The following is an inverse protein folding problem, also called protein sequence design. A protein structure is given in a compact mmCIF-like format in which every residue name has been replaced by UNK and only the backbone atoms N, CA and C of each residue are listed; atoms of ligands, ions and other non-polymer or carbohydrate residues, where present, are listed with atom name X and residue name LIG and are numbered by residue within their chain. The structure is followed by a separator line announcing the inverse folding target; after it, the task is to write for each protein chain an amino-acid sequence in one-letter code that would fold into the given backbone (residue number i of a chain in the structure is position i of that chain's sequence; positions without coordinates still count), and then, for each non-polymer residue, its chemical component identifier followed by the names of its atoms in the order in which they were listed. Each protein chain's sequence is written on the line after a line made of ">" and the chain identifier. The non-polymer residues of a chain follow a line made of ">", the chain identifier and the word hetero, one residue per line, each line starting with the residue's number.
data_IF_831598056498
#
_entry.id   IF_831598056498
#
_cell.length_a   1.000
_cell.length_b   1.000
_cell.length_c   1.000
_cell.angle_alpha   90.00
_cell.angle_beta   90.00
_cell.angle_gamma   90.00
#
_symmetry.space_group_name_H-M   'P 1'
#
loop_
_entity.id
_entity.type
_entity.pdbx_description
1 polymer ?
#
# COMPACT_ATOMS: atom_id res chain seq x y z
N UNK A 1 -2.31 -10.14 -0.28
CA UNK A 1 -2.24 -8.83 -0.53
C UNK A 1 -2.34 -7.98 1.00
N UNK A 2 -1.69 -7.69 0.98
CA UNK A 2 -1.69 -6.67 2.39
C UNK A 2 -2.14 -5.46 2.86
N UNK A 3 -2.70 -4.48 3.51
CA UNK A 3 -2.89 -3.13 3.30
C UNK A 3 -3.14 -2.50 4.14
N UNK A 4 -2.84 -1.20 4.55
CA UNK A 4 -2.60 -0.23 5.98
C UNK A 4 -2.44 0.93 5.42
N UNK A 5 -2.82 1.89 6.54
CA UNK A 5 -2.39 3.26 6.50
C UNK A 5 -1.36 3.93 7.34
N UNK A 6 -0.45 4.86 6.95
CA UNK A 6 0.63 5.55 7.61
C UNK A 6 0.45 6.76 7.68
N UNK A 7 1.05 7.65 8.95
CA UNK A 7 0.51 8.73 8.84
C UNK A 7 1.83 9.72 8.79
N UNK A 8 1.88 10.65 8.35
CA UNK A 8 3.00 11.49 7.08
C UNK A 8 3.00 13.05 7.59
N UNK A 9 4.30 13.66 7.73
CA UNK A 9 3.90 14.92 7.91
C UNK A 9 4.67 15.63 7.06
N UNK A 10 4.20 17.01 6.64
CA UNK A 10 5.13 17.77 5.49
C UNK A 10 4.95 19.15 6.09
N UNK A 11 5.72 20.13 5.52
CA UNK A 11 5.66 21.66 5.99
C UNK A 11 5.25 22.08 7.50
N UNK A 12 5.69 22.10 8.31
CA UNK A 12 5.19 22.58 9.72
C UNK A 12 4.61 21.88 10.46
N UNK A 13 4.03 20.38 9.98
CA UNK A 13 3.65 19.50 10.95
C UNK A 13 2.56 19.62 9.96
N UNK A 14 1.84 19.63 9.29
CA UNK A 14 0.86 19.13 8.32
C UNK A 14 0.76 17.91 8.07
N UNK A 15 -0.40 16.90 7.89
CA UNK A 15 -0.64 16.12 8.14
C UNK A 15 -1.11 15.70 6.63
N UNK A 16 -0.53 14.27 6.18
CA UNK A 16 -1.35 13.23 5.39
C UNK A 16 -1.41 11.83 5.92
N UNK A 17 -1.80 11.16 4.91
CA UNK A 17 -2.11 10.02 5.23
C UNK A 17 -1.84 8.85 3.87
N UNK A 18 -1.07 7.89 4.29
CA UNK A 18 -0.81 6.80 3.12
C UNK A 18 -1.35 5.57 2.94
N UNK A 19 -2.50 5.23 2.14
CA UNK A 19 -2.86 3.39 2.14
C UNK A 19 -1.92 3.18 1.33
N UNK A 20 -1.94 1.71 1.45
CA UNK A 20 -1.03 0.83 0.19
C UNK A 20 -2.02 -0.89 0.22
N UNK A 21 -1.63 -1.34 -0.64
CA UNK A 21 -1.73 -2.39 -0.91
C UNK A 21 -0.66 -3.13 -0.90
N UNK A 22 -0.22 -4.03 -0.74
CA UNK A 22 1.30 -4.39 -0.87
C UNK A 22 1.22 -5.82 -1.41
N UNK A 23 1.73 -6.95 -2.67
CA UNK A 23 1.74 -7.93 -3.02
C UNK A 23 2.96 -9.49 -1.99
N UNK A 24 2.58 -9.58 -0.71
CA UNK A 24 3.52 -9.92 0.27
C UNK A 24 4.23 -11.19 -0.30
N UNK A 25 4.37 -11.32 -1.69
CA UNK A 25 5.21 -12.80 -2.36
C UNK A 25 5.92 -11.61 -2.86
N UNK A 26 6.09 -10.71 -3.54
CA UNK A 26 6.86 -9.71 -4.45
C UNK A 26 7.19 -8.72 -3.77
N UNK A 27 6.69 -8.20 -2.67
CA UNK A 27 6.92 -6.75 -2.09
C UNK A 27 6.41 -5.94 -2.99
N UNK A 28 5.85 -5.97 -4.05
CA UNK A 28 5.35 -4.70 -4.90
C UNK A 28 4.03 -4.11 -4.43
N UNK A 29 4.44 -2.87 -4.49
CA UNK A 29 2.89 -1.91 -4.32
C UNK A 29 1.80 -2.01 -4.80
N UNK A 30 1.20 -2.54 -5.12
CA UNK A 30 -0.20 -2.75 -6.02
C UNK A 30 -0.68 -1.37 -6.48
N UNK A 31 -1.10 -1.00 -5.25
CA UNK A 31 -1.77 0.59 -5.30
C UNK A 31 -1.57 1.34 -4.13
N UNK A 32 -1.80 2.47 -4.38
CA UNK A 32 -1.94 3.74 -2.84
C UNK A 32 -2.47 4.52 -3.41
N UNK A 33 -3.13 5.06 -2.66
CA UNK A 33 -3.51 6.83 -2.04
C UNK A 33 -3.27 7.67 -1.09
N UNK A 34 -2.89 8.93 -1.23
CA UNK A 34 -2.86 9.67 -0.33
C UNK A 34 -3.98 10.79 -0.10
N UNK A 35 -4.29 10.95 1.06
CA UNK A 35 -5.27 12.17 1.14
C UNK A 35 -4.63 12.88 2.75
N UNK A 36 -5.26 14.55 3.08
CA UNK A 36 -5.13 15.12 3.74
C UNK A 36 -6.35 14.46 4.92
N UNK A 37 -7.04 13.37 4.86
CA UNK A 37 -7.75 13.08 6.22
C UNK A 37 -7.92 11.39 6.30
N UNK A 38 -8.40 11.22 6.89
CA UNK A 38 -8.34 9.52 7.82
C UNK A 38 -9.82 9.59 7.67
N UNK A 39 -10.63 9.76 6.15
CA UNK A 39 -12.11 9.35 6.07
C UNK A 39 -11.94 7.91 5.23
N UNK A 40 -13.39 7.33 5.43
CA UNK A 40 -13.46 5.96 4.56
C UNK A 40 -12.78 6.28 3.23
N UNK A 41 -13.03 6.98 2.35
CA UNK A 41 -12.70 7.36 0.95
C UNK A 41 -11.21 6.95 0.64
N UNK A 42 -10.51 7.31 1.87
CA UNK A 42 -8.99 6.95 1.84
C UNK A 42 -8.69 5.21 1.09
N UNK A 43 -9.65 4.80 2.10
CA UNK A 43 -9.37 2.85 1.75
C UNK A 43 -10.32 2.77 0.40
N UNK A 44 -11.19 3.20 -0.13
CA UNK A 44 -12.20 2.96 -1.50
C UNK A 44 -11.37 3.10 -2.34
N UNK A 45 -10.88 4.68 -1.94
CA UNK A 45 -9.95 4.74 -3.40
C UNK A 45 -8.72 4.16 -3.45
N UNK A 46 -7.92 3.74 -2.67
CA UNK A 46 -7.02 2.48 -2.99
C UNK A 46 -7.29 1.30 -3.68
N UNK A 47 -8.85 0.57 -3.46
CA UNK A 47 -9.40 -0.19 -3.98
C UNK A 47 -9.66 -0.54 -5.39
N UNK A 48 -10.13 1.02 -5.44
CA UNK A 48 -10.30 1.86 -7.16
C UNK A 48 -8.81 1.88 -7.63
N UNK A 49 -7.65 2.38 -7.14
CA UNK A 49 -6.44 1.99 -7.47
C UNK A 49 -5.79 0.89 -8.28
N UNK A 50 -6.22 0.09 -7.09
CA UNK A 50 -6.05 -1.71 -7.59
C UNK A 50 -6.93 -1.98 -8.70
N UNK A 51 -7.85 -2.01 -8.60
CA UNK A 51 -9.03 -2.13 -9.87
C UNK A 51 -8.47 -1.74 -11.33
N UNK A 52 -7.84 -0.33 -11.03
CA UNK A 52 -7.61 -0.01 -12.68
C UNK A 52 -5.82 -0.21 -12.88
N UNK A 53 -5.26 -1.41 -11.74
CA UNK A 53 -4.24 -1.39 -12.26
C UNK A 53 -4.36 -2.69 -13.70
N UNK A 54 -3.94 -2.19 -14.52
CA UNK A 54 -4.42 -2.96 -16.05
C UNK A 54 -3.31 -4.00 -16.19
N UNK A 55 -2.18 -4.09 -15.47
CA UNK A 55 -1.40 -4.86 -15.65
C UNK A 55 -1.16 -5.92 -14.25
N UNK A 56 -2.44 -5.88 -13.45
CA UNK A 56 -2.72 -6.52 -11.99
C UNK A 56 -3.87 -7.83 -12.89
N UNK A 57 -2.94 -9.21 -12.08
CA UNK A 57 -4.24 -10.19 -12.46
C UNK A 57 -4.10 -11.11 -11.32
N UNK A 58 -5.36 -10.72 -10.47
CA UNK A 58 -5.58 -11.29 -8.94
C UNK A 58 -6.23 -13.05 -9.33
N UNK A 59 -5.19 -13.45 -8.39
CA UNK A 59 -5.80 -15.56 -8.38
C UNK A 59 -7.33 -15.31 -7.85
N UNK A 60 -8.04 -15.84 -8.15
CA UNK A 60 -9.43 -16.27 -7.53
C UNK A 60 -9.16 -16.71 -6.60
N UNK A 61 -7.92 -16.98 -5.81
CA UNK A 61 -8.42 -16.94 -4.12
C UNK A 61 -7.61 -16.03 -3.85
N UNK A 62 -7.25 -15.10 -3.99
CA UNK A 62 -6.05 -13.68 -3.53
C UNK A 62 -7.20 -13.15 -2.55
N UNK A 63 -6.57 -12.73 -1.40
CA UNK A 63 -6.71 -12.69 -0.02
C UNK A 63 -6.47 -11.09 0.20
N UNK A 64 -6.81 -10.08 0.46
CA UNK A 64 -6.85 -8.52 1.38
C UNK A 64 -6.56 -9.06 2.74
N UNK A 65 -5.86 -9.11 3.35
CA UNK A 65 -5.53 -8.96 5.23
C UNK A 65 -4.94 -7.67 5.38
N UNK A 66 -5.64 -7.11 6.36
CA UNK A 66 -5.34 -5.98 7.26
C UNK A 66 -5.87 -6.27 8.39
N UNK A 67 -5.55 -5.24 9.38
CA UNK A 67 -5.88 -5.01 11.03
C UNK A 67 -7.48 -4.64 11.06
N UNK A 68 -7.72 -4.85 12.17
CA UNK A 68 -9.39 -4.26 12.79
C UNK A 68 -9.77 -3.02 12.80
N UNK A 69 -8.88 -2.19 12.12
CA UNK A 69 -9.38 -0.36 11.86
C UNK A 69 -10.81 -0.90 11.50
N UNK A 70 -11.39 0.48 11.74
CA UNK A 70 -12.49 1.17 11.37
C UNK A 70 -12.92 1.11 9.90
N UNK A 71 -11.81 1.47 9.37
CA UNK A 71 -11.85 1.70 7.62
C UNK A 71 -12.23 -0.04 6.80
N UNK A 72 -11.82 -1.12 7.76
CA UNK A 72 -11.44 -2.32 7.09
C UNK A 72 -13.13 -2.91 7.65
N UNK A 73 -13.20 -2.86 8.38
CA UNK A 73 -14.65 -3.47 8.99
C UNK A 73 -15.83 -2.57 8.44
N UNK A 74 -15.98 -1.45 7.75
CA UNK A 74 -16.76 -0.64 6.79
C UNK A 74 -17.49 -1.77 5.77
N UNK A 75 -18.99 -1.77 6.23
CA UNK A 75 -19.75 -2.65 4.99
C UNK A 75 -18.95 -1.92 3.42
N UNK A 76 -19.61 -1.24 3.44
CA UNK A 76 -18.94 -0.40 2.16
C UNK A 76 -17.50 -0.73 1.61
N UNK A 77 -16.43 -1.13 2.33
CA UNK A 77 -15.20 -1.58 2.42
C UNK A 77 -15.26 -2.71 1.83
N UNK A 78 -16.09 -3.46 3.07
CA UNK A 78 -16.21 -4.84 2.78
C UNK A 78 -16.98 -5.55 1.18
N UNK A 79 -17.68 -4.40 0.90
CA UNK A 79 -18.62 -5.08 -0.30
C UNK A 79 -17.83 -4.58 -1.13
N UNK A 80 -17.12 -3.61 -1.67
CA UNK A 80 -15.92 -3.40 -2.76
C UNK A 80 -14.64 -3.92 -2.70
N UNK A 81 -14.34 -4.75 -1.92
CA UNK A 81 -13.38 -5.65 -1.78
C UNK A 81 -14.06 -6.77 -2.44
N UNK A 82 -15.19 -7.58 -1.81
CA UNK A 82 -16.38 -8.69 -2.50
C UNK A 82 -15.79 -8.47 -4.00
N UNK A 83 -16.57 -7.26 -4.70
CA UNK A 83 -16.70 -7.08 -5.83
C UNK A 83 -15.36 -7.26 -6.40
N UNK A 84 -14.39 -6.83 -5.94
CA UNK A 84 -12.96 -7.24 -7.07
C UNK A 84 -12.64 -8.71 -6.86
N UNK A 85 -13.38 -9.53 -6.21
CA UNK A 85 -13.70 -11.08 -6.61
C UNK A 85 -12.26 -11.41 -4.78
N UNK A 86 -12.19 -10.43 -4.64
CA UNK A 86 -11.12 -10.37 -2.99
C UNK A 86 -11.39 -11.31 -1.90
N UNK A 87 -10.88 -12.50 -0.49
CA UNK A 87 -11.06 -12.60 0.44
C UNK A 87 -10.90 -11.70 1.18
N UNK A 88 -11.72 -11.32 2.09
CA UNK A 88 -11.43 -10.31 2.95
C UNK A 88 -10.64 -11.46 4.15
N UNK A 89 -9.50 -10.59 4.99
CA UNK A 89 -8.61 -11.56 6.27
C UNK A 89 -8.51 -10.23 7.62
N UNK A 90 -8.58 -10.75 8.54
CA UNK A 90 -7.99 -9.55 9.56
C UNK A 90 -7.20 -9.83 10.63
N UNK A 91 -5.50 -9.16 10.74
CA UNK A 91 -5.16 -9.42 12.34
C UNK A 91 -5.88 -9.53 13.50
N UNK A 92 -5.37 -10.26 14.45
CA UNK A 92 -6.01 -10.55 15.78
C UNK A 92 -6.23 -9.57 16.57
N UNK A 93 -6.93 -9.17 17.04
CA UNK A 93 -6.39 -7.72 18.24
C UNK A 93 -5.58 -7.56 18.79
N UNK A 94 -4.62 -7.02 18.61
CA UNK A 94 -3.08 -6.17 19.18
C UNK A 94 -2.09 -7.46 18.65
N UNK A 95 -2.57 -8.10 17.18
CA UNK A 95 -1.17 -8.97 16.73
C UNK A 95 -0.74 -8.41 16.08
N UNK A 96 0.38 -7.78 16.10
CA UNK A 96 1.07 -6.71 15.19
C UNK A 96 1.93 -7.66 14.54
N UNK A 97 2.13 -8.72 14.54
CA UNK A 97 3.22 -9.58 13.47
C UNK A 97 3.05 -9.87 12.45
N UNK A 98 1.13 -9.57 12.34
CA UNK A 98 0.46 -9.81 10.96
C UNK A 98 0.52 -9.02 9.79
N UNK A 99 1.26 -7.57 10.33
CA UNK A 99 1.14 -6.42 9.24
C UNK A 99 2.54 -6.28 9.14
N UNK A 100 3.68 -6.85 9.97
CA UNK A 100 5.42 -6.63 9.75
C UNK A 100 5.85 -6.39 8.46
N UNK A 101 5.40 -7.14 7.20
CA UNK A 101 5.87 -6.33 6.15
C UNK A 101 5.59 -5.15 5.77
N UNK A 102 4.15 -4.66 6.17
CA UNK A 102 3.78 -3.34 6.24
C UNK A 102 4.55 -2.45 6.52
N UNK A 103 4.60 -2.91 7.73
CA UNK A 103 5.58 -1.62 8.74
C UNK A 103 6.85 -1.77 8.48
N UNK A 104 7.41 -2.89 7.79
CA UNK A 104 8.72 -2.60 7.09
C UNK A 104 9.13 -2.09 6.06
N UNK A 105 7.93 -1.88 5.10
CA UNK A 105 8.05 -0.91 3.89
C UNK A 105 7.55 0.30 4.50
N UNK A 106 6.98 0.87 5.08
CA UNK A 106 6.71 2.12 5.25
C UNK A 106 8.03 2.29 6.36
N UNK A 107 8.36 2.12 7.08
CA UNK A 107 10.21 2.26 7.72
C UNK A 107 10.68 3.06 6.61
N UNK A 108 11.27 1.54 5.37
CA UNK A 108 11.72 2.50 4.41
C UNK A 108 11.47 3.31 3.56
N UNK A 109 9.96 3.74 3.42
CA UNK A 109 9.40 4.74 2.99
C UNK A 109 10.08 5.72 3.57
N UNK A 110 9.57 6.30 5.09
CA UNK A 110 10.30 7.19 5.96
C UNK A 110 11.62 7.54 5.60
N UNK A 111 12.52 6.71 5.89
CA UNK A 111 13.54 6.95 6.04
C UNK A 111 14.11 7.28 4.24
N UNK A 112 13.76 7.01 3.33
CA UNK A 112 14.43 7.27 2.25
C UNK A 112 13.12 8.26 1.36
N UNK A 113 12.09 9.04 1.97
CA UNK A 113 11.68 9.73 1.24
C UNK A 113 11.14 10.67 2.15
N UNK A 114 11.46 12.49 1.92
CA UNK A 114 12.14 13.84 2.54
C UNK A 114 10.79 14.43 2.35
N UNK A 115 9.57 14.42 2.89
CA UNK A 115 8.61 15.36 3.13
C UNK A 115 8.84 16.99 3.40
N UNK A 116 9.42 17.22 3.94
CA UNK A 116 9.95 18.06 4.84
C UNK A 116 9.98 19.34 3.70
N UNK A 117 10.38 18.98 2.34
CA UNK A 117 10.40 20.09 1.67
C UNK A 117 9.64 20.73 1.25
N UNK A 118 8.36 19.70 0.94
CA UNK A 118 6.99 19.75 0.13
C UNK A 118 6.04 21.04 1.47
N UNK A 119 5.67 21.85 0.03
CA UNK A 119 4.53 22.71 0.48
C UNK A 119 3.14 22.65 0.99
N UNK A 120 2.79 21.65 -0.31
CA UNK A 120 1.89 21.25 -0.45
C UNK A 120 1.04 20.26 -0.35
N UNK A 121 -0.24 19.52 -0.54
CA UNK A 121 -0.48 18.25 -1.14
C UNK A 121 -0.37 17.39 -2.03
N UNK A 122 0.00 18.37 -3.25
CA UNK A 122 0.22 17.93 -4.59
C UNK A 122 1.60 17.78 -4.62
N UNK A 123 2.29 18.47 -3.66
CA UNK A 123 3.78 17.89 -3.90
C UNK A 123 4.02 16.61 -3.12
N UNK A 124 3.46 16.70 -2.14
CA UNK A 124 4.02 15.39 -1.02
C UNK A 124 3.13 14.12 -2.35
N UNK A 125 2.02 14.16 -3.27
CA UNK A 125 1.66 12.73 -4.09
C UNK A 125 2.08 12.82 -4.75
N UNK A 126 3.23 13.77 -5.60
CA UNK A 126 4.08 13.59 -6.42
C UNK A 126 5.46 13.30 -6.10
N UNK A 127 5.68 13.47 -4.73
CA UNK A 127 7.10 12.46 -4.05
C UNK A 127 7.05 11.10 -3.96
N UNK A 128 5.81 10.83 -3.23
CA UNK A 128 4.91 9.13 -3.35
C UNK A 128 5.04 8.57 -4.35
N UNK A 129 4.55 9.22 -5.43
CA UNK A 129 4.16 8.48 -6.48
C UNK A 129 5.48 8.19 -7.58
N UNK A 130 6.28 8.94 -7.23
CA UNK A 130 7.54 8.69 -7.90
C UNK A 130 8.69 7.91 -7.00
N UNK A 131 8.46 7.90 -5.59
CA UNK A 131 9.26 7.00 -5.01
C UNK A 131 8.76 5.78 -5.03
N UNK A 132 6.87 5.05 -5.55
CA UNK A 132 6.21 3.88 -5.63
C UNK A 132 7.03 3.26 -6.90
N UNK A 133 6.85 4.58 -7.89
CA UNK A 133 7.75 4.01 -9.12
C UNK A 133 9.51 3.59 -8.81
N UNK A 134 10.45 4.14 -8.43
CA UNK A 134 11.22 3.65 -7.72
C UNK A 134 11.02 2.38 -6.97
N UNK A 135 10.38 2.64 -6.06
CA UNK A 135 10.50 1.34 -5.33
C UNK A 135 9.95 -0.09 -6.26
N UNK A 136 9.11 0.30 -6.95
CA UNK A 136 8.37 -1.15 -7.66
C UNK A 136 9.74 -1.30 -8.67
N UNK A 137 10.11 -0.91 -9.85
CA UNK A 137 10.76 -1.01 -10.56
C UNK A 137 12.61 -0.64 -10.80
N UNK A 138 13.13 -0.05 -9.89
CA UNK A 138 14.72 0.42 -9.53
C UNK A 138 15.52 -0.08 -7.93
N UNK A 139 14.37 -0.21 -7.14
CA UNK A 139 14.59 -0.50 -5.96
C UNK A 139 15.23 -1.91 -5.82
N UNK A 140 16.40 -2.57 -5.56
CA UNK A 140 16.42 -4.03 -5.60
C UNK A 140 16.41 -4.12 -3.95
N UNK A 141 16.45 -5.70 -3.97
CA UNK A 141 16.09 -5.80 -2.84
C UNK A 141 17.03 -7.44 -2.29
N UNK A 142 17.52 -7.74 -1.14
CA UNK A 142 18.27 -8.68 -1.04
C UNK A 142 17.38 -10.15 -1.02
N UNK A 143 16.31 -9.78 -0.01
CA UNK A 143 15.65 -10.91 0.29
C UNK A 143 14.47 -11.14 -1.16
N UNK A 144 15.20 -10.59 -2.20
CA UNK A 144 14.28 -10.79 -3.77
C UNK A 144 14.69 -11.12 -4.89
N UNK A 145 15.91 -12.20 -4.05
CA UNK A 145 17.23 -12.49 -5.17
C UNK A 145 17.99 -11.24 -5.38
N UNK A 146 17.97 -10.24 -5.11
CA UNK A 146 18.65 -8.86 -5.30
C UNK A 146 18.08 -8.59 -6.57
N UNK A 147 16.77 -8.68 -6.82
CA UNK A 147 15.29 -8.28 -7.88
C UNK A 147 15.10 -7.01 -7.42
N UNK A 148 14.52 -6.14 -8.27
CA UNK A 148 13.29 -5.52 -8.07
C UNK A 148 12.07 -6.14 -7.45
N UNK A 149 10.68 -5.32 -6.88
CA UNK A 149 9.42 -6.18 -7.02
C UNK A 149 8.76 -6.59 -8.12
N UNK A 150 8.88 -5.31 -9.50
CA UNK A 150 8.51 -5.95 -10.80
C UNK A 150 9.14 -7.71 -11.40
N UNK A 151 10.26 -7.15 -11.01
CA UNK A 151 11.50 -8.46 -11.63
C UNK A 151 11.29 -9.16 -11.19
N UNK A 152 11.02 -9.16 -9.60
CA UNK A 152 10.95 -10.56 -9.23
C UNK A 152 9.55 -11.06 -9.21
N UNK A 153 8.62 -10.53 -9.53
CA UNK A 153 7.16 -10.88 -9.90
C UNK A 153 7.14 -11.75 -11.45
N UNK A 154 7.48 -10.82 -12.57
CA UNK A 154 8.36 -11.45 -13.65
C UNK A 154 9.00 -12.82 -13.54
N UNK A 155 10.07 -12.72 -13.20
CA UNK A 155 10.95 -13.79 -12.69
C UNK A 155 9.56 -14.97 -12.20
N UNK A 156 9.00 -14.93 -11.34
CA UNK A 156 7.97 -15.98 -10.25
C UNK A 156 7.46 -17.09 -11.50
N UNK A 157 6.86 -15.79 -12.62
CA UNK A 157 5.54 -15.86 -13.47
C UNK A 157 6.12 -16.31 -14.92
N UNK A 158 7.50 -16.58 -15.09
CA UNK A 158 8.36 -17.19 -16.57
C UNK A 158 8.49 -18.56 -16.37
#
# INVERSE_FOLDING_TARGET
>A
LLTDITYLSYKNGKKAYLSTIKDSSTNEILAHYVSDNLRLDIVLNTLEKLKSNVNLKLHSEAILHSDQGVHYTSPKFQKQVQQLGLKQSMSRRGNCWDNAPQESFFGHFKDEVILSKCSTLEEVIKEIDDYMDYYNNYRYQWNLSKMTPVQYRNHLVS
#
